data_IF_084538551345
#
_entry.id   IF_084538551345
#
_cell.length_a   1.000
_cell.length_b   1.000
_cell.length_c   1.000
_cell.angle_alpha   90.00
_cell.angle_beta   90.00
_cell.angle_gamma   90.00
#
_symmetry.space_group_name_H-M   'P 1'
#
loop_
_entity.id
_entity.type
_entity.pdbx_description
1 polymer ?
#
# COMPACT_ATOMS: atom_id res chain seq x y z
N UNK A 1 -44.61 75.09 -41.99
CA UNK A 1 -43.53 73.88 -42.13
C UNK A 1 -42.05 73.57 -41.32
N UNK A 2 -42.07 73.43 -40.07
CA UNK A 2 -41.03 73.73 -39.42
C UNK A 2 -39.98 72.12 -39.41
N UNK A 3 -38.82 72.35 -40.22
CA UNK A 3 -37.78 71.73 -40.41
C UNK A 3 -36.97 71.66 -39.25
N UNK A 4 -37.02 70.00 -38.97
CA UNK A 4 -36.19 69.00 -37.93
C UNK A 4 -34.56 69.14 -37.87
N UNK A 5 -34.01 69.81 -37.47
CA UNK A 5 -33.01 70.05 -37.14
C UNK A 5 -32.34 68.94 -35.78
N UNK A 6 -31.79 67.84 -37.06
CA UNK A 6 -31.40 66.57 -36.34
C UNK A 6 -29.91 66.71 -35.44
N UNK A 7 -29.99 67.16 -34.19
CA UNK A 7 -28.67 67.34 -33.56
C UNK A 7 -27.78 66.24 -33.24
N UNK A 8 -27.27 66.40 -34.18
CA UNK A 8 -25.98 65.28 -33.75
C UNK A 8 -25.03 65.60 -32.61
N UNK A 9 -25.38 64.56 -31.77
CA UNK A 9 -24.70 64.88 -29.97
C UNK A 9 -23.50 64.57 -30.69
N UNK A 10 -22.21 64.93 -30.59
CA UNK A 10 -20.61 64.83 -31.26
C UNK A 10 -20.20 64.16 -29.49
N UNK A 11 -20.14 62.59 -29.33
CA UNK A 11 -19.37 62.02 -28.08
C UNK A 11 -18.07 63.52 -27.28
N UNK A 12 -18.08 63.72 -26.48
CA UNK A 12 -17.05 64.80 -25.86
C UNK A 12 -15.87 63.60 -25.50
N UNK A 13 -14.57 64.04 -25.44
CA UNK A 13 -13.16 63.68 -25.79
C UNK A 13 -13.26 62.99 -23.97
N UNK A 14 -14.13 63.55 -23.40
CA UNK A 14 -13.92 63.09 -22.37
C UNK A 14 -14.76 61.24 -21.90
N UNK A 15 -16.14 61.49 -22.89
CA UNK A 15 -16.86 60.35 -22.19
C UNK A 15 -16.04 59.05 -23.09
N UNK A 16 -15.31 59.67 -24.50
CA UNK A 16 -14.24 58.43 -25.48
C UNK A 16 -13.66 58.01 -23.67
N UNK A 17 -12.80 58.79 -23.18
CA UNK A 17 -11.99 58.50 -22.36
C UNK A 17 -12.52 57.51 -21.57
N UNK A 18 -13.37 57.82 -20.77
CA UNK A 18 -14.42 57.06 -19.49
C UNK A 18 -14.77 55.77 -20.13
N UNK A 19 -15.02 55.76 -21.40
CA UNK A 19 -15.15 54.52 -21.91
C UNK A 19 -14.57 53.97 -21.75
N UNK A 20 -13.08 54.29 -22.99
CA UNK A 20 -11.67 53.11 -22.98
C UNK A 20 -11.61 52.43 -21.64
N UNK A 21 -11.49 53.85 -20.78
CA UNK A 21 -11.13 53.30 -19.12
C UNK A 21 -12.32 51.93 -19.04
N UNK A 22 -13.46 52.09 -19.12
CA UNK A 22 -14.02 51.04 -18.85
C UNK A 22 -14.37 49.60 -18.89
N UNK A 23 -13.41 50.19 -20.72
CA UNK A 23 -13.76 48.88 -21.40
C UNK A 23 -11.93 48.22 -21.19
N UNK A 24 -11.15 49.03 -20.60
CA UNK A 24 -9.91 48.57 -19.92
C UNK A 24 -10.60 47.28 -18.60
N UNK A 25 -10.83 48.37 -18.08
CA UNK A 25 -11.31 47.70 -16.25
C UNK A 25 -11.88 46.33 -16.60
N UNK A 26 -13.06 46.27 -17.63
CA UNK A 26 -13.56 45.11 -18.39
C UNK A 26 -12.53 43.94 -18.72
N UNK A 27 -12.32 44.37 -19.82
CA UNK A 27 -10.72 42.99 -19.85
C UNK A 27 -9.94 42.70 -18.45
N UNK A 28 -9.52 43.53 -17.76
CA UNK A 28 -8.68 43.41 -16.59
C UNK A 28 -9.81 42.01 -15.48
N UNK A 29 -10.97 42.81 -15.65
CA UNK A 29 -11.52 41.93 -14.58
C UNK A 29 -12.05 40.52 -15.20
N UNK A 30 -12.24 40.28 -16.51
CA UNK A 30 -12.25 39.51 -17.48
C UNK A 30 -10.91 38.75 -16.90
N UNK A 31 -10.14 38.91 -17.00
CA UNK A 31 -8.88 38.39 -17.04
C UNK A 31 -8.28 38.00 -15.62
N UNK A 32 -8.89 38.05 -14.39
CA UNK A 32 -8.89 38.36 -13.02
C UNK A 32 -9.58 36.87 -12.77
N UNK A 33 -10.77 37.19 -13.30
CA UNK A 33 -11.96 36.12 -13.13
C UNK A 33 -11.46 34.68 -13.78
N UNK A 34 -11.06 34.75 -14.89
CA UNK A 34 -10.37 33.34 -15.61
C UNK A 34 -9.25 32.83 -15.04
N UNK A 35 -8.30 33.64 -14.23
CA UNK A 35 -7.36 33.53 -13.19
C UNK A 35 -7.47 32.62 -11.88
N UNK A 36 -8.61 33.50 -11.68
CA UNK A 36 -9.44 32.93 -9.86
C UNK A 36 -9.96 31.63 -10.17
N UNK A 37 -10.68 31.27 -11.61
CA UNK A 37 -11.53 30.31 -11.71
C UNK A 37 -10.41 29.03 -11.75
N UNK A 38 -9.19 29.58 -12.47
CA UNK A 38 -8.17 28.40 -13.06
C UNK A 38 -7.87 27.81 -11.51
N UNK A 39 -7.55 28.98 -10.86
CA UNK A 39 -6.44 28.93 -9.06
C UNK A 39 -7.69 27.80 -8.64
N UNK A 40 -8.62 27.94 -8.54
CA UNK A 40 -9.99 27.08 -7.84
C UNK A 40 -9.95 25.62 -7.94
N UNK A 41 -10.18 25.53 -9.72
CA UNK A 41 -10.01 24.02 -9.72
C UNK A 41 -8.60 23.60 -10.20
N UNK A 42 -7.33 24.21 -9.59
CA UNK A 42 -6.13 24.28 -9.29
C UNK A 42 -6.11 23.15 -7.78
N UNK A 43 -6.78 24.39 -7.02
CA UNK A 43 -6.67 24.16 -5.37
C UNK A 43 -7.94 22.77 -5.15
N UNK A 44 -8.97 22.91 -5.88
CA UNK A 44 -9.69 21.64 -5.66
C UNK A 44 -9.19 20.57 -6.25
N UNK A 45 -8.58 19.93 -7.32
CA UNK A 45 -7.58 19.04 -8.11
C UNK A 45 -6.75 18.53 -6.74
N UNK A 46 -5.82 19.66 -6.32
CA UNK A 46 -4.77 19.06 -5.32
C UNK A 46 -5.29 18.90 -3.68
N UNK A 47 -6.75 19.22 -3.47
CA UNK A 47 -7.24 18.97 -2.50
C UNK A 47 -7.60 17.23 -2.61
N UNK A 48 -8.18 16.88 -3.39
CA UNK A 48 -8.96 15.95 -4.01
C UNK A 48 -7.45 14.59 -4.28
N UNK A 49 -6.52 15.27 -4.70
CA UNK A 49 -5.28 14.25 -4.18
C UNK A 49 -4.86 14.37 -2.82
N UNK A 50 -4.71 15.25 -2.68
CA UNK A 50 -4.05 14.93 -0.85
C UNK A 50 -4.89 13.82 0.14
N UNK A 51 -6.79 13.94 -0.41
CA UNK A 51 -7.35 13.05 0.30
C UNK A 51 -7.26 11.84 -0.23
N UNK A 52 -6.82 11.51 -1.70
CA UNK A 52 -6.30 10.04 -2.14
C UNK A 52 -5.55 9.74 -1.39
N UNK A 53 -4.24 10.35 -1.26
CA UNK A 53 -3.16 10.19 -0.62
C UNK A 53 -3.06 9.94 0.92
N UNK A 54 -3.97 10.38 1.87
CA UNK A 54 -4.50 10.34 2.83
C UNK A 54 -4.95 9.02 3.40
N UNK A 55 -5.85 8.48 2.24
CA UNK A 55 -6.72 7.14 2.46
C UNK A 55 -5.43 6.32 2.13
N UNK A 56 -4.89 6.17 0.66
CA UNK A 56 -3.49 5.43 0.53
C UNK A 56 -2.36 5.02 1.31
N UNK A 57 -2.45 5.97 2.68
CA UNK A 57 -1.24 6.01 3.74
C UNK A 57 -1.85 5.34 4.87
N UNK A 58 -3.24 5.90 5.02
CA UNK A 58 -4.24 4.78 5.73
C UNK A 58 -4.37 3.60 5.87
N UNK A 59 -4.51 3.05 4.65
CA UNK A 59 -4.26 1.83 4.01
C UNK A 59 -3.19 0.98 4.11
N UNK A 60 -2.02 1.35 3.39
CA UNK A 60 -0.65 1.11 3.67
C UNK A 60 -0.10 0.73 5.22
N UNK A 61 -0.32 1.79 6.36
CA UNK A 61 -0.49 1.79 7.11
C UNK A 61 -0.88 0.51 8.12
N UNK A 62 -2.14 0.31 7.33
CA UNK A 62 -3.13 -0.76 8.31
C UNK A 62 -2.46 -2.33 7.31
N UNK A 63 -2.20 -2.12 6.56
CA UNK A 63 -1.53 -3.43 6.20
C UNK A 63 -0.34 -3.45 6.90
N UNK A 64 0.72 -2.69 6.53
CA UNK A 64 2.42 -2.67 7.92
C UNK A 64 1.45 -3.33 8.91
N UNK A 65 0.45 -2.83 9.76
CA UNK A 65 0.21 -3.08 11.06
C UNK A 65 -0.24 -4.90 10.89
N UNK A 66 -1.01 -5.24 10.44
CA UNK A 66 -1.45 -6.44 10.22
C UNK A 66 -0.20 -7.54 9.18
N UNK A 67 0.62 -7.16 8.92
CA UNK A 67 2.09 -7.54 8.26
C UNK A 67 2.50 -7.89 9.43
N UNK A 68 2.94 -6.68 10.36
CA UNK A 68 4.09 -7.05 11.38
C UNK A 68 3.02 -7.69 12.71
N UNK A 69 1.69 -8.06 12.68
CA UNK A 69 1.02 -8.79 13.43
C UNK A 69 1.15 -10.17 13.28
N UNK A 70 1.58 -10.55 11.87
CA UNK A 70 1.40 -11.65 11.77
C UNK A 70 3.30 -12.01 11.85
N UNK A 71 4.33 -11.52 12.12
CA UNK A 71 5.75 -11.48 12.08
C UNK A 71 5.98 -11.00 13.96
N UNK A 72 5.19 -10.88 14.45
CA UNK A 72 5.30 -10.58 15.25
C UNK A 72 5.47 -11.92 16.36
N UNK A 73 6.57 -12.01 16.74
CA UNK A 73 6.44 -13.27 17.81
C UNK A 73 6.24 -13.49 18.88
N UNK A 74 5.39 -14.74 18.93
CA UNK A 74 4.47 -14.88 20.27
C UNK A 74 5.14 -14.16 21.34
N UNK A 75 5.10 -12.68 21.67
CA UNK A 75 5.12 -12.33 22.77
C UNK A 75 5.63 -13.54 23.97
N UNK A 76 6.66 -13.90 24.33
CA UNK A 76 7.20 -15.08 25.18
C UNK A 76 6.38 -15.15 25.87
N UNK A 77 5.66 -16.27 26.67
CA UNK A 77 5.13 -16.41 27.46
C UNK A 77 6.50 -17.83 27.83
N UNK A 78 7.62 -17.09 28.73
CA UNK A 78 8.49 -18.17 29.23
C UNK A 78 7.69 -19.75 28.92
N UNK A 79 7.76 -20.73 27.97
CA UNK A 79 7.02 -21.60 28.40
C UNK A 79 8.01 -22.16 29.23
N UNK A 80 7.59 -22.40 30.47
CA UNK A 80 7.94 -23.53 31.82
C UNK A 80 8.06 -24.73 31.48
N UNK A 81 8.81 -25.43 30.31
CA UNK A 81 9.14 -26.76 30.42
C UNK A 81 9.30 -26.66 31.68
N UNK A 82 9.01 -27.85 32.37
CA UNK A 82 9.64 -27.95 34.21
C UNK A 82 10.73 -28.36 33.41
N UNK A 83 12.16 -28.09 34.45
CA UNK A 83 13.39 -28.66 34.21
C UNK A 83 13.48 -30.38 34.08
N UNK A 84 12.45 -30.99 34.41
CA UNK A 84 12.37 -32.48 34.13
C UNK A 84 12.22 -32.88 32.39
N UNK A 85 11.27 -32.09 31.81
CA UNK A 85 11.06 -32.75 30.40
C UNK A 85 11.90 -32.08 30.02
N UNK A 86 12.66 -31.05 30.00
CA UNK A 86 14.23 -30.62 29.48
C UNK A 86 15.39 -31.54 30.22
N UNK A 87 15.45 -32.27 31.03
CA UNK A 87 16.40 -33.38 31.14
C UNK A 87 16.05 -34.50 30.36
N UNK A 88 14.66 -34.40 30.10
CA UNK A 88 13.98 -35.97 29.45
C UNK A 88 14.73 -36.08 27.90
N UNK A 89 14.06 -34.89 27.55
CA UNK A 89 14.47 -34.39 25.89
C UNK A 89 16.04 -34.41 25.84
N UNK A 90 16.80 -33.93 26.64
CA UNK A 90 18.49 -33.75 26.22
C UNK A 90 18.99 -35.64 26.86
N UNK A 91 18.11 -36.74 27.93
CA UNK A 91 18.44 -38.17 27.78
C UNK A 91 17.68 -38.58 27.00
N UNK A 92 17.03 -38.65 26.11
CA UNK A 92 16.97 -39.25 24.79
C UNK A 92 17.00 -38.79 23.63
N UNK A 93 17.42 -37.95 23.58
CA UNK A 93 18.52 -37.27 22.40
C UNK A 93 19.49 -38.25 22.63
N UNK A 94 20.37 -37.31 23.57
CA UNK A 94 21.71 -38.52 23.80
C UNK A 94 21.62 -39.51 23.92
N UNK A 95 20.72 -40.44 23.91
CA UNK A 95 20.36 -41.83 24.22
C UNK A 95 20.30 -42.58 22.22
N UNK A 96 19.64 -41.92 21.52
CA UNK A 96 19.44 -41.67 20.16
C UNK A 96 20.72 -41.11 19.27
N UNK A 97 21.17 -40.50 19.39
CA UNK A 97 22.63 -39.52 18.92
C UNK A 97 23.36 -40.57 18.46
N UNK A 98 23.31 -41.26 19.63
CA UNK A 98 24.69 -42.30 19.59
C UNK A 98 24.63 -43.30 18.68
N UNK A 99 23.24 -43.51 18.88
CA UNK A 99 22.14 -44.76 17.67
C UNK A 99 22.43 -43.92 16.33
N UNK A 100 22.03 -42.58 15.80
CA UNK A 100 22.13 -42.28 14.72
C UNK A 100 23.46 -42.35 14.43
N UNK A 101 24.16 -41.96 15.06
CA UNK A 101 25.86 -41.63 14.95
C UNK A 101 26.67 -43.13 14.23
N UNK A 102 26.05 -44.20 15.01
CA UNK A 102 26.63 -45.43 14.87
C UNK A 102 26.18 -46.22 13.51
N UNK A 103 24.85 -45.61 13.36
CA UNK A 103 24.24 -47.11 12.42
C UNK A 103 24.17 -45.75 11.21
N UNK A 104 24.23 -44.56 11.29
CA UNK A 104 23.74 -44.10 9.98
C UNK A 104 22.82 -43.34 9.94
N UNK A 105 22.24 -42.26 9.72
CA UNK A 105 20.59 -41.72 9.53
C UNK A 105 20.25 -42.45 8.41
N UNK A 106 19.00 -43.24 8.81
CA UNK A 106 18.42 -44.25 8.25
C UNK A 106 17.82 -43.51 6.88
N UNK A 107 17.17 -41.95 7.56
CA UNK A 107 16.36 -41.10 5.93
C UNK A 107 17.70 -40.91 5.33
N UNK A 108 18.95 -40.71 5.35
CA UNK A 108 19.97 -40.45 4.56
C UNK A 108 20.56 -41.83 3.29
N UNK A 109 20.01 -42.75 3.78
CA UNK A 109 20.23 -44.42 3.23
C UNK A 109 19.78 -44.19 2.03
N UNK A 110 18.45 -43.61 1.21
CA UNK A 110 17.78 -44.60 0.91
C UNK A 110 17.22 -43.80 -0.50
N UNK A 111 17.80 -43.03 -1.06
CA UNK A 111 16.86 -42.33 -2.33
C UNK A 111 16.00 -43.56 -3.05
N UNK A 112 16.23 -44.91 -3.10
CA UNK A 112 15.93 -45.93 -3.57
C UNK A 112 14.94 -47.18 -2.94
N UNK A 113 14.99 -46.89 -1.67
CA UNK A 113 14.44 -47.57 -0.63
C UNK A 113 12.43 -47.64 -1.17
N UNK A 114 11.95 -48.81 -1.44
CA UNK A 114 10.72 -49.39 -1.69
C UNK A 114 9.71 -48.46 -0.96
N UNK A 115 8.69 -47.77 -1.70
CA UNK A 115 7.45 -47.13 -1.15
C UNK A 115 6.95 -47.79 0.38
N UNK A 116 6.44 -47.09 1.26
CA UNK A 116 5.96 -47.62 2.53
C UNK A 116 4.71 -48.26 2.03
N UNK A 117 4.32 -49.37 2.26
CA UNK A 117 2.87 -49.61 2.09
C UNK A 117 2.24 -50.11 3.33
N UNK A 118 0.83 -49.50 2.91
CA UNK A 118 -0.04 -50.04 4.56
C UNK A 118 -0.48 -51.57 4.88
N UNK A 119 -1.26 -51.89 5.76
CA UNK A 119 -1.61 -53.14 5.72
C UNK A 119 -3.05 -53.42 5.10
N UNK A 120 -2.81 -52.80 3.86
CA UNK A 120 -4.13 -53.18 2.76
C UNK A 120 -3.24 -53.30 1.25
N UNK A 121 -1.85 -53.19 1.76
CA UNK A 121 -0.60 -53.40 0.58
C UNK A 121 -0.70 -51.96 -0.57
N UNK A 122 -1.15 -51.08 -0.29
CA UNK A 122 -1.39 -49.88 -0.90
C UNK A 122 -0.20 -48.86 -0.70
N UNK A 123 0.66 -48.47 -1.67
CA UNK A 123 1.70 -48.00 -1.20
C UNK A 123 1.58 -45.94 -0.81
N UNK A 124 1.80 -45.62 0.51
CA UNK A 124 1.03 -44.46 0.95
C UNK A 124 2.30 -43.55 0.58
N UNK A 125 3.61 -44.10 0.48
CA UNK A 125 4.57 -42.30 0.08
C UNK A 125 5.40 -43.25 0.10
N UNK A 126 6.74 -42.41 -0.34
CA UNK A 126 7.92 -42.24 -0.87
C UNK A 126 8.68 -41.20 0.25
N UNK A 127 9.44 -41.96 1.24
CA UNK A 127 11.03 -40.43 1.82
C UNK A 127 11.79 -40.10 0.34
N UNK A 128 11.69 -38.97 0.57
CA UNK A 128 12.80 -37.87 -0.37
C UNK A 128 13.57 -37.20 0.55
N UNK A 129 14.90 -37.26 -0.01
CA UNK A 129 15.46 -36.22 1.13
C UNK A 129 15.59 -34.74 0.74
N UNK A 130 15.17 -34.14 0.87
CA UNK A 130 15.40 -32.77 0.25
C UNK A 130 16.54 -31.98 0.79
N UNK A 131 17.52 -32.39 0.15
CA UNK A 131 18.61 -31.27 0.69
C UNK A 131 19.03 -30.32 -0.88
N UNK A 132 18.24 -29.18 -0.72
CA UNK A 132 18.92 -28.24 -2.23
C UNK A 132 20.27 -28.07 -2.06
#
# INVERSE_FOLDING_TARGET
MPTITASYARPTPQAMMDKARLEQAKRDADQAEATAQNLRAQADAAEMDAQKNHDQVRDLSSRIRRADATYSAPSGKPSEVPQKTQNFLEDMYTATSAKFAASGNPLKADALSSPVVNNQGQATGRIVNLKA
#
